data_IF_628573769461
#
_entry.id   IF_628573769461
#
_cell.length_a   1.000
_cell.length_b   1.000
_cell.length_c   1.000
_cell.angle_alpha   90.00
_cell.angle_beta   90.00
_cell.angle_gamma   90.00
#
_symmetry.space_group_name_H-M   'P 1'
#
loop_
_entity.id
_entity.type
_entity.pdbx_description
1 polymer ?
#
# COMPACT_ATOMS: atom_id res chain seq x y z
N UNK A 1 10.84 -6.79 16.52
CA UNK A 1 10.09 -6.57 16.10
C UNK A 1 10.12 -5.03 15.32
N UNK A 2 10.59 -5.09 13.59
CA UNK A 2 10.66 -3.56 13.22
C UNK A 2 9.49 -2.79 13.16
N UNK A 3 9.24 -1.98 14.04
CA UNK A 3 7.85 -0.46 14.13
C UNK A 3 7.87 -0.20 12.59
N UNK A 4 7.25 -0.74 11.78
CA UNK A 4 6.33 -0.08 11.19
C UNK A 4 5.21 0.91 11.53
N UNK A 5 4.85 1.89 10.83
CA UNK A 5 3.58 2.84 11.21
C UNK A 5 2.80 2.76 9.95
N UNK A 6 1.32 2.32 10.05
CA UNK A 6 0.54 2.89 8.91
C UNK A 6 -0.49 3.40 9.26
N UNK A 7 -1.08 4.01 7.99
CA UNK A 7 -2.24 5.22 7.65
C UNK A 7 -3.41 4.34 6.70
N UNK A 8 -4.52 4.11 7.50
CA UNK A 8 -5.67 3.37 6.33
C UNK A 8 -6.97 4.22 6.96
N UNK A 9 -7.74 3.91 6.24
CA UNK A 9 -9.27 4.54 5.79
C UNK A 9 -10.05 3.08 6.02
N UNK A 10 -10.94 3.43 6.72
CA UNK A 10 -12.04 2.40 7.44
C UNK A 10 -13.11 3.06 6.86
N UNK A 11 -13.83 1.94 6.64
CA UNK A 11 -15.71 2.28 6.39
C UNK A 11 -16.16 0.55 6.99
N UNK A 12 -16.93 1.11 8.01
CA UNK A 12 -18.03 -0.37 8.56
C UNK A 12 -17.02 -1.47 8.65
N UNK A 13 -15.89 -0.97 9.21
CA UNK A 13 -14.88 -2.10 9.57
C UNK A 13 -14.09 -2.48 8.34
N UNK A 14 -14.05 -1.95 7.55
CA UNK A 14 -13.49 -2.35 6.72
C UNK A 14 -12.67 -1.55 5.59
N UNK A 15 -11.78 -1.88 5.55
CA UNK A 15 -10.37 -1.09 4.80
C UNK A 15 -11.40 -1.03 3.36
N UNK A 16 -10.99 0.81 3.19
CA UNK A 16 -11.86 1.13 1.79
C UNK A 16 -10.46 2.39 1.69
N UNK A 17 -10.17 2.69 0.55
CA UNK A 17 -9.49 4.16 0.42
C UNK A 17 -7.78 3.54 0.22
N UNK A 18 -7.23 4.99 0.88
CA UNK A 18 -5.70 4.88 0.83
C UNK A 18 -5.17 4.40 1.96
N UNK A 19 -4.08 3.52 1.65
CA UNK A 19 -3.27 2.61 3.05
C UNK A 19 -1.99 3.28 2.25
N UNK A 20 -1.45 3.53 3.60
CA UNK A 20 -0.04 4.14 3.53
C UNK A 20 0.87 3.37 4.59
N UNK A 21 2.01 2.76 4.59
CA UNK A 21 3.27 1.70 5.18
C UNK A 21 4.48 3.06 5.52
N UNK A 22 4.91 2.68 6.27
CA UNK A 22 6.17 3.67 6.62
C UNK A 22 6.94 3.20 7.76
N UNK A 23 8.37 2.86 7.27
CA UNK A 23 9.70 2.31 7.90
C UNK A 23 9.97 3.22 9.32
N UNK A 24 10.52 2.68 9.93
CA UNK A 24 11.27 3.40 11.00
C UNK A 24 11.43 4.78 10.70
N UNK A 25 12.40 5.05 10.58
CA UNK A 25 12.76 6.42 9.46
C UNK A 25 11.84 7.45 8.75
N UNK A 26 10.77 7.15 9.07
CA UNK A 26 9.35 7.75 7.96
C UNK A 26 9.19 8.11 6.94
N UNK A 27 10.00 7.19 6.16
CA UNK A 27 10.57 7.01 4.66
C UNK A 27 8.99 6.16 4.36
N UNK A 28 8.10 6.40 3.12
CA UNK A 28 6.94 5.48 2.84
C UNK A 28 7.67 4.18 2.18
N UNK A 29 7.05 3.36 2.80
CA UNK A 29 7.38 1.82 2.20
C UNK A 29 6.41 1.45 1.01
N UNK A 30 5.04 1.66 1.67
CA UNK A 30 4.51 1.04 0.43
C UNK A 30 2.99 2.31 0.73
N UNK A 31 2.61 2.43 -0.71
CA UNK A 31 1.18 3.47 -1.01
C UNK A 31 0.28 2.30 -1.92
N UNK A 32 -0.95 2.49 -1.48
CA UNK A 32 -1.80 1.80 -2.78
C UNK A 32 -3.18 1.97 -2.05
N UNK A 33 -4.32 1.62 -2.36
CA UNK A 33 -5.33 1.77 -1.96
C UNK A 33 -6.59 0.09 -2.15
N UNK A 34 -7.34 0.37 -1.12
CA UNK A 34 -7.85 -1.05 -0.75
C UNK A 34 -9.71 -0.75 -0.92
N UNK A 35 -10.24 -1.53 -1.29
CA UNK A 35 -11.48 -1.26 -1.51
C UNK A 35 -12.15 -2.89 -1.41
N UNK A 36 -12.76 -2.69 -0.02
CA UNK A 36 -13.67 -4.60 0.55
C UNK A 36 -12.82 -5.06 0.86
N UNK A 37 -11.54 -4.42 1.57
CA UNK A 37 -10.45 -5.34 2.39
C UNK A 37 -9.66 -5.81 1.28
N UNK A 38 -9.67 -5.66 0.13
CA UNK A 38 -9.12 -6.21 -0.89
C UNK A 38 -8.01 -5.11 -1.70
N UNK A 39 -6.87 -5.32 -2.01
CA UNK A 39 -6.03 -4.33 -2.86
C UNK A 39 -6.72 -3.94 -4.19
N UNK A 40 -6.37 -2.63 -4.07
CA UNK A 40 -7.50 -1.97 -5.96
C UNK A 40 -6.64 -0.78 -6.42
N UNK A 41 -6.27 -0.90 -7.46
CA UNK A 41 -5.47 0.28 -8.03
C UNK A 41 -4.81 0.03 -7.87
N UNK A 42 -3.66 0.93 -8.08
CA UNK A 42 -2.01 1.47 -8.20
C UNK A 42 -1.38 1.12 -7.14
N UNK A 43 -0.53 0.24 -6.60
CA UNK A 43 0.27 0.01 -5.89
C UNK A 43 1.64 0.23 -6.04
N UNK A 44 2.31 1.26 -4.90
CA UNK A 44 3.97 1.41 -4.86
C UNK A 44 4.70 0.84 -3.79
N UNK A 45 6.26 0.85 -4.28
CA UNK A 45 6.99 0.23 -2.94
C UNK A 45 7.97 1.02 -3.29
N UNK A 46 8.42 1.44 -1.92
CA UNK A 46 9.84 2.07 -1.92
C UNK A 46 11.17 1.12 -0.74
N UNK A 47 12.08 1.02 -0.92
CA UNK A 47 13.19 0.91 0.27
C UNK A 47 13.21 2.03 1.01
N UNK A 48 14.14 1.83 2.27
CA UNK A 48 14.32 2.51 3.18
C UNK A 48 15.17 3.82 3.13
N UNK A 49 15.68 4.04 1.78
CA UNK A 49 15.99 4.94 0.80
C UNK A 49 15.08 6.11 0.32
N UNK A 50 14.35 5.68 0.30
CA UNK A 50 13.11 6.28 -0.58
C UNK A 50 12.95 6.66 -2.30
N UNK A 51 13.55 5.14 -2.45
CA UNK A 51 13.85 4.81 -4.01
C UNK A 51 12.54 4.01 -4.64
N UNK A 52 12.10 3.70 -5.15
CA UNK A 52 10.83 3.33 -5.62
C UNK A 52 11.73 2.07 -6.33
N UNK A 53 11.15 0.74 -5.63
CA UNK A 53 11.74 -0.64 -6.11
C UNK A 53 10.36 -1.42 -7.16
N UNK A 54 9.53 -1.05 -6.83
CA UNK A 54 8.51 -2.01 -7.78
C UNK A 54 7.21 -0.94 -7.82
N UNK A 55 6.29 -1.06 -9.05
CA UNK A 55 4.58 -0.93 -8.90
C UNK A 55 3.90 -2.19 -9.19
N UNK A 56 2.62 -2.07 -9.03
CA UNK A 56 1.74 -3.30 -9.30
C UNK A 56 0.39 -2.58 -9.23
N UNK A 57 -0.27 -3.12 -10.23
CA UNK A 57 -1.84 -2.68 -10.51
C UNK A 57 -2.57 -3.59 -10.09
N UNK A 58 -3.60 -3.61 -9.05
CA UNK A 58 -4.03 -4.83 -8.56
C UNK A 58 -5.73 -3.91 -8.75
N UNK A 59 -6.34 -5.32 -9.14
CA UNK A 59 -7.87 -5.33 -9.12
C UNK A 59 -8.78 -6.40 -8.45
N UNK A 60 -9.11 -6.02 -7.71
CA UNK A 60 -9.77 -6.96 -6.69
C UNK A 60 -8.96 -7.69 -5.84
N UNK A 61 -7.79 -7.22 -5.73
CA UNK A 61 -6.85 -7.84 -4.53
C UNK A 61 -6.15 -9.07 -5.40
N UNK A 62 -6.27 -8.88 -6.75
CA UNK A 62 -5.36 -9.22 -7.95
C UNK A 62 -4.19 -8.87 -8.33
N UNK A 63 -3.34 -9.02 -8.41
CA UNK A 63 -2.01 -8.56 -9.17
C UNK A 63 -2.12 -8.81 -10.73
N UNK A 64 -2.16 -7.52 -11.03
CA UNK A 64 -2.28 -7.61 -12.61
C UNK A 64 -1.13 -7.14 -13.24
N UNK A 65 0.01 -7.94 -14.24
CA UNK A 65 0.72 -7.08 -14.74
C UNK A 65 0.12 -6.23 -16.19
N UNK A 66 0.45 -4.42 -16.31
CA UNK A 66 0.07 -3.91 -16.77
C UNK A 66 1.24 -3.79 -18.14
N UNK A 67 0.25 -4.66 -19.20
CA UNK A 67 1.31 -4.55 -20.35
C UNK A 67 1.64 -3.05 -21.35
#
# INVERSE_FOLDING_TARGET
AMRTSERATYKNGEKTGLWEEFYENGVLKIRGNYKNNLPDGPWDYWDKDGKQTGAWEYVDGVAKLVE
#
